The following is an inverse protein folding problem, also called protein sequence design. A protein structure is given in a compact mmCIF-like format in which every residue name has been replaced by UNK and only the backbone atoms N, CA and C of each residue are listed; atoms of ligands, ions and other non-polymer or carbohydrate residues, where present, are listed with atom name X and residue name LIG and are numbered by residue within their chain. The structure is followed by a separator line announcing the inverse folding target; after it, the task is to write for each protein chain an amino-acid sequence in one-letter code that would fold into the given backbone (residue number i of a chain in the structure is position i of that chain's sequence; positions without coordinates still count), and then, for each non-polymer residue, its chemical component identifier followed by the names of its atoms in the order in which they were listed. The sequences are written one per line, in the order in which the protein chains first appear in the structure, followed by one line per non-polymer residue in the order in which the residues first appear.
data_IF_949627594405
#
_entry.id   IF_949627594405
#
_cell.length_a   1.000
_cell.length_b   1.000
_cell.length_c   1.000
_cell.angle_alpha   90.00
_cell.angle_beta   90.00
_cell.angle_gamma   90.00
#
_symmetry.space_group_name_H-M   'P 1'
#
loop_
_entity.id
_entity.type
_entity.pdbx_description
1 polymer ?
#
# COMPACT_ATOMS: atom_id res chain seq x y z
N UNK A 1 -23.01 16.00 11.32
CA UNK A 1 -24.43 17.08 12.41
C UNK A 1 -24.10 18.07 12.54
N UNK A 2 -24.99 18.93 12.50
CA UNK A 2 -24.63 20.32 13.00
C UNK A 2 -24.43 20.70 14.10
N UNK A 3 -24.51 20.01 14.75
CA UNK A 3 -23.51 20.02 16.25
C UNK A 3 -22.39 19.92 16.21
N UNK A 4 -21.34 18.85 14.92
CA UNK A 4 -20.07 19.83 14.74
C UNK A 4 -19.41 20.78 14.61
N UNK A 5 -18.22 21.23 15.70
CA UNK A 5 -18.05 22.90 15.79
C UNK A 5 -17.24 23.30 14.42
N UNK A 6 -16.98 22.42 13.70
CA UNK A 6 -16.38 22.32 12.17
C UNK A 6 -17.64 22.67 11.19
N UNK A 7 -19.14 22.57 11.47
CA UNK A 7 -19.80 22.74 10.59
C UNK A 7 -19.73 23.69 9.63
N UNK A 8 -20.47 23.49 8.37
CA UNK A 8 -20.33 24.86 8.09
C UNK A 8 -19.18 25.77 7.98
N UNK A 9 -18.25 25.51 7.89
CA UNK A 9 -16.96 26.43 8.08
C UNK A 9 -15.77 25.62 7.00
N UNK A 10 -15.49 26.66 5.96
CA UNK A 10 -14.60 26.39 4.79
C UNK A 10 -13.45 26.04 5.08
N UNK A 11 -12.83 24.88 4.73
CA UNK A 11 -11.59 24.72 4.23
C UNK A 11 -10.57 24.54 2.82
N UNK A 12 -9.41 24.63 2.74
CA UNK A 12 -9.25 24.27 1.67
C UNK A 12 -8.42 22.86 1.51
N UNK A 13 -8.47 22.25 0.23
CA UNK A 13 -8.29 20.66 0.29
C UNK A 13 -6.60 20.93 -0.55
N UNK A 14 -5.83 20.72 -0.01
CA UNK A 14 -4.57 19.87 -0.80
C UNK A 14 -4.25 18.60 -0.95
N UNK A 15 -4.79 17.91 -2.23
CA UNK A 15 -4.70 16.69 -2.13
C UNK A 15 -3.07 16.47 -2.95
N UNK A 16 -2.43 15.64 -2.36
CA UNK A 16 -1.28 14.90 -2.93
C UNK A 16 -1.90 13.37 -3.63
N UNK A 17 -1.16 13.18 -4.96
CA UNK A 17 -1.57 11.37 -5.60
C UNK A 17 -0.20 11.19 -5.75
N UNK A 18 -0.15 10.08 -5.98
CA UNK A 18 0.72 9.74 -6.41
C UNK A 18 1.74 10.48 -7.84
N UNK A 19 2.94 10.14 -8.39
CA UNK A 19 3.54 10.15 -9.09
C UNK A 19 3.19 9.93 -10.01
N UNK A 20 3.12 10.55 -11.20
CA UNK A 20 2.89 9.81 -13.24
C UNK A 20 3.93 9.23 -12.94
N UNK A 21 4.21 8.36 -14.03
CA UNK A 21 5.23 7.48 -14.62
C UNK A 21 6.51 8.68 -14.78
N UNK A 22 6.36 9.51 -15.34
CA UNK A 22 7.24 10.59 -16.21
C UNK A 22 7.79 11.52 -15.30
N UNK A 23 6.49 11.88 -14.14
CA UNK A 23 7.35 12.43 -12.97
C UNK A 23 7.82 11.50 -11.34
N UNK A 24 7.68 10.21 -12.02
CA UNK A 24 8.43 9.01 -11.02
C UNK A 24 9.51 9.12 -11.64
N UNK A 25 10.29 9.39 -12.91
CA UNK A 25 11.37 8.87 -13.62
C UNK A 25 11.88 10.23 -13.71
N UNK A 26 11.44 11.77 -13.60
CA UNK A 26 11.88 13.02 -13.09
C UNK A 26 12.42 13.06 -11.67
N UNK A 27 11.82 12.50 -11.33
CA UNK A 27 11.79 12.49 -9.89
C UNK A 27 13.16 11.62 -9.44
N UNK A 28 13.39 10.67 -9.80
CA UNK A 28 14.52 10.08 -9.71
C UNK A 28 15.83 9.83 -10.41
N UNK A 29 15.89 10.72 -11.53
CA UNK A 29 16.71 10.98 -12.52
C UNK A 29 17.68 12.27 -11.84
N UNK A 30 16.75 13.11 -11.25
CA UNK A 30 16.91 14.52 -10.84
C UNK A 30 17.93 13.93 -9.26
N UNK A 31 17.42 13.45 -8.86
CA UNK A 31 17.91 12.29 -7.23
C UNK A 31 18.80 12.15 -7.12
N UNK A 32 19.50 11.10 -8.81
CA UNK A 32 20.52 10.43 -8.64
C UNK A 32 21.77 11.47 -9.03
N UNK A 33 21.18 12.45 -10.08
CA UNK A 33 22.22 13.68 -10.46
C UNK A 33 22.69 13.91 -9.39
N UNK A 34 22.16 14.34 -8.80
CA UNK A 34 22.49 15.39 -7.42
C UNK A 34 23.23 14.28 -6.24
N UNK A 35 23.51 13.33 -6.70
CA UNK A 35 24.84 12.30 -6.06
C UNK A 35 25.77 11.93 -7.42
N UNK A 36 25.46 12.53 -8.69
CA UNK A 36 26.53 12.79 -9.93
C UNK A 36 26.47 11.22 -9.79
N UNK A 37 25.22 10.25 -10.06
CA UNK A 37 25.41 9.27 -10.29
C UNK A 37 24.75 8.94 -11.31
N UNK A 38 24.87 8.33 -13.18
CA UNK A 38 24.18 8.28 -13.82
C UNK A 38 23.75 6.51 -13.78
N UNK A 39 22.17 6.76 -13.94
CA UNK A 39 21.54 5.67 -13.60
C UNK A 39 20.66 5.32 -15.00
N UNK A 40 20.72 3.97 -15.67
CA UNK A 40 20.21 3.70 -17.04
C UNK A 40 18.24 4.18 -16.79
N UNK A 41 17.94 4.45 -18.22
CA UNK A 41 16.27 4.86 -17.97
C UNK A 41 16.41 3.31 -17.77
N UNK A 42 16.26 2.38 -18.29
CA UNK A 42 15.90 1.25 -18.16
C UNK A 42 15.60 0.78 -16.24
N UNK A 43 16.50 0.97 -15.26
CA UNK A 43 16.52 0.91 -14.43
C UNK A 43 15.47 1.84 -13.68
N UNK A 44 15.25 2.92 -14.15
CA UNK A 44 14.31 4.04 -13.59
C UNK A 44 12.84 3.49 -13.72
N UNK A 45 12.56 3.14 -14.91
CA UNK A 45 11.68 1.84 -15.62
C UNK A 45 10.87 1.34 -14.43
N UNK A 46 11.65 0.47 -14.46
CA UNK A 46 11.59 -0.95 -13.09
C UNK A 46 11.28 0.02 -12.07
N UNK A 47 11.77 1.11 -11.70
CA UNK A 47 11.71 1.43 -10.33
C UNK A 47 9.90 1.71 -10.20
N UNK A 48 9.82 2.73 -11.44
CA UNK A 48 8.17 3.03 -11.69
C UNK A 48 7.19 2.01 -11.46
N UNK A 49 7.98 0.60 -12.12
CA UNK A 49 6.68 -0.40 -12.23
C UNK A 49 6.68 -1.10 -10.88
N UNK A 50 7.92 -0.97 -10.18
CA UNK A 50 7.67 -2.41 -8.79
C UNK A 50 6.98 -0.62 -7.73
N UNK A 51 7.02 0.28 -7.62
CA UNK A 51 6.98 1.40 -6.67
C UNK A 51 5.29 2.15 -7.10
N UNK A 52 5.00 2.47 -8.52
CA UNK A 52 3.93 3.08 -8.91
C UNK A 52 4.00 4.37 -8.01
N UNK A 53 4.92 5.69 -8.42
CA UNK A 53 4.87 6.47 -8.50
C UNK A 53 4.34 7.00 -6.89
N UNK A 54 4.37 5.98 -6.06
CA UNK A 54 4.68 6.31 -4.45
C UNK A 54 6.21 7.13 -3.85
N UNK A 55 6.12 8.20 -3.99
CA UNK A 55 7.16 9.50 -3.06
C UNK A 55 7.69 8.66 -2.13
N UNK A 56 7.61 7.80 -1.47
CA UNK A 56 7.90 7.06 -0.18
C UNK A 56 9.33 5.75 -0.73
N UNK A 57 8.51 5.37 -1.61
CA UNK A 57 8.46 4.43 -2.00
C UNK A 57 9.77 4.61 -3.38
N UNK A 58 10.07 5.17 -4.17
CA UNK A 58 11.07 5.88 -5.06
C UNK A 58 11.71 6.70 -4.21
N UNK A 59 11.65 7.13 -2.91
CA UNK A 59 12.87 7.31 -1.99
C UNK A 59 13.49 6.72 -1.48
N UNK A 60 12.91 5.48 -1.26
CA UNK A 60 13.38 4.40 -0.76
C UNK A 60 14.29 3.53 -1.31
N UNK A 61 13.91 3.73 -2.72
CA UNK A 61 14.52 2.86 -3.97
C UNK A 61 15.48 4.10 -4.38
N UNK A 62 15.72 5.15 -4.33
CA UNK A 62 16.69 5.78 -4.97
C UNK A 62 17.97 5.91 -3.81
N UNK A 63 17.61 5.68 -2.66
CA UNK A 63 18.81 6.06 -1.51
C UNK A 63 19.76 4.51 -1.50
N UNK A 64 18.78 3.07 -1.33
CA UNK A 64 19.36 2.02 -1.19
C UNK A 64 20.39 1.64 -2.36
N UNK A 65 19.75 1.82 -3.61
CA UNK A 65 20.36 2.00 -5.25
C UNK A 65 21.32 2.70 -4.74
N UNK A 66 21.60 4.07 -5.16
CA UNK A 66 22.46 4.51 -4.39
C UNK A 66 24.16 4.31 -3.63
N UNK A 67 23.59 3.77 -2.87
CA UNK A 67 24.18 2.60 -1.88
C UNK A 67 24.80 1.47 -2.27
N UNK A 68 24.49 1.10 -4.09
CA UNK A 68 25.12 -0.12 -4.64
C UNK A 68 23.86 -1.37 -4.18
N UNK A 69 22.90 -1.42 -3.64
CA UNK A 69 22.07 -2.54 -3.85
C UNK A 69 20.95 -2.32 -4.94
N UNK A 70 21.25 -3.92 -5.31
CA UNK A 70 20.28 -4.54 -6.63
C UNK A 70 18.93 -4.07 -5.93
N UNK A 71 17.96 -3.86 -7.46
CA UNK A 71 16.50 -3.74 -7.73
C UNK A 71 15.86 -4.70 -6.57
N UNK A 72 16.14 -5.69 -6.90
CA UNK A 72 15.30 -7.22 -5.93
C UNK A 72 15.47 -7.14 -4.71
N UNK A 73 16.94 -6.59 -4.42
CA UNK A 73 17.16 -6.91 -2.63
C UNK A 73 16.02 -5.33 -2.20
N UNK A 74 16.05 -4.12 -3.06
CA UNK A 74 15.28 -3.31 -2.61
C UNK A 74 13.95 -3.71 -2.19
N UNK A 75 13.58 -4.29 -3.32
CA UNK A 75 12.18 -4.68 -3.32
C UNK A 75 11.38 -5.77 -2.15
N UNK A 76 12.83 -6.82 -1.79
CA UNK A 76 12.68 -7.24 -0.83
C UNK A 76 12.55 -6.49 0.71
N UNK A 77 13.54 -5.68 0.77
CA UNK A 77 13.51 -4.55 1.75
C UNK A 77 11.98 -4.11 1.95
N UNK A 78 11.51 -3.16 0.80
CA UNK A 78 10.37 -2.57 0.80
C UNK A 78 9.02 -3.47 1.06
N UNK A 79 8.95 -4.66 1.08
CA UNK A 79 7.70 -5.73 1.08
C UNK A 79 8.12 -5.82 2.65
N UNK A 80 9.14 -6.06 2.78
CA UNK A 80 9.31 -6.28 4.82
C UNK A 80 8.57 -4.97 5.21
N UNK A 81 9.30 -4.00 5.44
CA UNK A 81 9.08 -2.85 5.61
C UNK A 81 7.58 -2.58 5.61
N UNK A 82 7.04 -2.85 4.45
CA UNK A 82 5.10 -2.61 4.53
C UNK A 82 4.75 -3.90 5.33
N UNK A 83 5.14 -4.88 5.40
CA UNK A 83 4.58 -6.30 6.07
C UNK A 83 4.33 -5.47 7.47
N UNK A 84 5.54 -5.15 8.15
CA UNK A 84 6.01 -4.70 9.74
C UNK A 84 4.54 -3.54 9.60
N UNK A 85 4.83 -2.20 8.67
CA UNK A 85 3.94 -1.58 8.79
C UNK A 85 1.95 -1.73 8.95
N UNK A 86 1.52 -2.89 7.73
CA UNK A 86 0.44 -3.83 7.95
C UNK A 86 0.11 -4.62 9.07
N UNK A 87 1.07 -5.15 9.85
CA UNK A 87 1.28 -5.62 11.10
C UNK A 87 0.81 -4.91 12.29
N UNK A 88 1.66 -3.70 12.19
CA UNK A 88 1.48 -2.38 13.38
C UNK A 88 -0.14 -1.81 13.23
N UNK A 89 -0.49 -1.82 12.22
CA UNK A 89 -1.65 -0.91 11.66
C UNK A 89 -3.26 -1.66 12.38
N UNK A 90 -2.98 -3.17 12.17
CA UNK A 90 -4.02 -4.63 12.31
C UNK A 90 -3.92 -4.77 13.87
N UNK A 91 -2.66 -4.09 14.61
CA UNK A 91 -2.44 -4.72 15.80
C UNK A 91 -3.23 -5.57 16.65
N UNK A 92 -4.55 -4.82 16.34
CA UNK A 92 -5.77 -4.92 17.63
C UNK A 92 -6.46 -6.14 17.34
N UNK A 93 -6.65 -6.35 16.37
CA UNK A 93 -6.90 -7.36 15.43
C UNK A 93 -6.14 -8.25 14.68
N UNK A 94 -5.23 -9.03 14.77
CA UNK A 94 -4.52 -8.98 13.34
C UNK A 94 -4.56 -10.50 12.34
N UNK A 95 -5.72 -10.99 13.12
CA UNK A 95 -6.23 -12.73 12.78
C UNK A 95 -7.20 -12.04 11.35
N UNK A 96 -8.27 -11.33 11.64
CA UNK A 96 -9.35 -11.37 11.08
C UNK A 96 -9.24 -10.10 10.06
N UNK A 97 -8.07 -9.19 10.32
CA UNK A 97 -8.11 -7.96 9.31
C UNK A 97 -6.82 -8.70 7.98
N UNK A 98 -5.70 -9.58 8.47
CA UNK A 98 -5.09 -10.20 8.03
C UNK A 98 -5.53 -11.54 6.77
N UNK A 99 -6.39 -11.96 7.39
CA UNK A 99 -7.33 -13.54 6.23
C UNK A 99 -7.88 -11.75 5.34
N UNK A 100 -8.61 -10.74 5.59
CA UNK A 100 -9.60 -9.79 4.94
C UNK A 100 -8.16 -9.19 3.63
N UNK A 101 -6.95 -8.80 3.92
CA UNK A 101 -5.92 -7.95 3.21
C UNK A 101 -5.62 -8.96 2.62
N UNK A 102 -5.26 -10.22 2.79
CA UNK A 102 -4.69 -11.32 2.21
C UNK A 102 -5.60 -11.68 0.90
N UNK A 103 -6.95 -12.49 1.50
CA UNK A 103 -8.24 -12.62 0.46
C UNK A 103 -7.67 -11.06 -0.78
N UNK A 104 -8.03 -9.98 -0.94
CA UNK A 104 -7.80 -8.93 -1.65
C UNK A 104 -6.67 -8.80 -1.79
N UNK A 105 -5.67 -9.26 -1.76
CA UNK A 105 -3.86 -9.59 -2.06
C UNK A 105 -3.99 -10.64 -3.23
N UNK A 106 -4.85 -11.60 -3.15
CA UNK A 106 -5.16 -12.84 -3.85
C UNK A 106 -6.09 -13.08 -5.01
N UNK A 107 -6.85 -11.67 -4.71
CA UNK A 107 -7.63 -11.27 -5.67
C UNK A 107 -9.18 -11.50 -5.60
N UNK A 108 -9.74 -11.49 -4.55
CA UNK A 108 -11.06 -11.38 -4.16
C UNK A 108 -11.54 -10.39 -4.54
N UNK A 109 -12.26 -9.78 -5.27
CA UNK A 109 -13.26 -8.63 -5.76
C UNK A 109 -14.26 -7.82 -5.01
N UNK A 110 -14.93 -9.24 -4.61
CA UNK A 110 -16.07 -9.09 -3.73
C UNK A 110 -16.35 -9.01 -2.15
N UNK A 111 -17.67 -8.49 -1.80
CA UNK A 111 -18.13 -8.69 -0.41
C UNK A 111 -17.95 -10.40 0.09
N UNK A 112 -18.81 -11.21 -0.86
CA UNK A 112 -19.40 -12.75 -0.74
C UNK A 112 -17.79 -13.53 -0.93
N UNK A 113 -16.86 -12.70 -2.11
CA UNK A 113 -15.73 -13.57 -2.09
C UNK A 113 -14.60 -13.65 -0.91
N UNK A 114 -15.00 -12.55 -0.18
CA UNK A 114 -13.87 -12.25 0.75
C UNK A 114 -14.65 -12.81 1.99
N UNK A 115 -15.86 -12.66 2.15
CA UNK A 115 -16.48 -13.47 3.69
C UNK A 115 -16.04 -14.97 2.97
N UNK A 116 -16.42 -16.02 1.98
CA UNK A 116 -15.87 -17.19 2.36
C UNK A 116 -14.77 -17.69 2.66
N UNK A 117 -13.75 -16.56 1.77
CA UNK A 117 -12.24 -16.90 2.03
C UNK A 117 -12.11 -17.00 3.63
N UNK A 118 -12.25 -15.77 4.52
CA UNK A 118 -12.37 -15.57 6.14
C UNK A 118 -13.33 -16.94 6.64
N UNK A 119 -14.16 -17.42 6.19
CA UNK A 119 -15.36 -18.33 6.69
C UNK A 119 -14.29 -19.50 6.52
N UNK A 120 -13.74 -19.87 5.22
CA UNK A 120 -13.07 -21.27 5.13
C UNK A 120 -11.86 -20.98 6.03
N UNK A 121 -11.15 -20.23 6.12
CA UNK A 121 -9.93 -19.74 7.04
C UNK A 121 -9.77 -19.87 8.48
N UNK A 122 -11.10 -19.18 9.07
CA UNK A 122 -11.46 -19.40 10.06
C UNK A 122 -12.10 -20.49 10.50
N UNK A 123 -13.45 -21.63 9.76
CA UNK A 123 -12.97 -22.63 10.48
C UNK A 123 -15.45 -22.37 10.95
N UNK A 124 -15.55 -21.29 11.08
CA UNK A 124 -16.95 -20.34 11.43
C UNK A 124 -16.85 -19.23 10.97
N UNK A 125 -18.28 -19.11 10.88
CA UNK A 125 -19.13 -18.08 10.34
C UNK A 125 -18.46 -16.58 10.69
N UNK A 126 -18.47 -15.45 10.02
CA UNK A 126 -18.47 -14.37 10.25
C UNK A 126 -19.61 -13.31 9.90
N UNK A 127 -19.96 -12.71 11.26
CA UNK A 127 -21.10 -11.56 11.19
C UNK A 127 -20.76 -10.13 9.62
N UNK A 128 -22.22 -10.39 9.33
CA UNK A 128 -21.82 -9.26 8.17
C UNK A 128 -21.67 -7.62 8.53
N UNK A 129 -21.60 -7.21 9.89
CA UNK A 129 -21.27 -6.23 10.43
C UNK A 129 -19.94 -6.00 10.62
N UNK A 130 -18.99 -7.35 11.36
CA UNK A 130 -17.75 -7.44 11.17
C UNK A 130 -17.10 -6.71 10.02
N UNK A 131 -17.43 -7.59 9.31
CA UNK A 131 -16.22 -7.91 7.32
C UNK A 131 -16.97 -6.29 6.88
N UNK A 132 -17.95 -5.71 6.89
CA UNK A 132 -18.14 -4.58 6.60
C UNK A 132 -17.20 -3.46 7.32
N UNK A 133 -17.26 -3.68 8.48
CA UNK A 133 -16.40 -2.43 9.34
C UNK A 133 -14.90 -3.04 9.30
N UNK A 134 -14.60 -4.27 9.05
CA UNK A 134 -12.78 -4.33 8.54
C UNK A 134 -12.84 -3.72 7.64
N UNK A 135 -13.68 -3.99 6.35
CA UNK A 135 -13.12 -3.12 4.88
C UNK A 135 -13.61 -1.88 4.88
N UNK A 136 -14.53 -1.18 5.70
CA UNK A 136 -14.25 0.33 5.74
C UNK A 136 -13.49 1.10 6.66
N UNK A 137 -12.50 -0.18 7.46
CA UNK A 137 -11.60 0.61 8.38
C UNK A 137 -10.26 0.79 7.66
N UNK A 138 -10.32 -0.24 6.56
CA UNK A 138 -8.67 -0.72 5.80
C UNK A 138 -9.11 0.49 4.61
N UNK A 139 -10.47 1.05 3.99
CA UNK A 139 -10.39 2.18 3.15
C UNK A 139 -10.28 3.34 4.04
N UNK A 140 -10.79 3.48 5.20
CA UNK A 140 -10.51 4.53 6.04
C UNK A 140 -8.85 4.80 6.32
N UNK A 141 -8.08 3.92 6.39
CA UNK A 141 -6.86 3.81 6.37
C UNK A 141 -6.05 4.52 5.00
N UNK A 142 -6.63 4.54 3.98
CA UNK A 142 -6.14 4.13 2.62
C UNK A 142 -4.97 2.70 2.28
N UNK A 143 -5.54 1.87 2.68
CA UNK A 143 -4.83 0.81 2.56
C UNK A 143 -5.58 0.22 1.46
N UNK A 144 -6.71 0.18 1.18
CA UNK A 144 -7.48 -0.35 0.15
C UNK A 144 -8.42 0.68 -0.12
N UNK A 145 -9.14 0.27 -1.54
CA UNK A 145 -10.47 1.09 -2.34
C UNK A 145 -11.12 0.23 -3.00
N UNK A 146 -12.44 -0.48 -2.71
CA UNK A 146 -13.14 -0.37 -3.31
C UNK A 146 -12.68 -2.67 -4.00
N UNK A 147 -12.30 -2.84 -2.55
CA UNK A 147 -11.38 -4.09 -3.01
C UNK A 147 -10.27 -4.27 -4.03
N UNK A 148 -9.17 -3.30 -3.82
CA UNK A 148 -7.95 -3.19 -4.15
C UNK A 148 -6.81 -2.37 -3.66
N UNK A 149 -5.97 -2.88 -3.06
CA UNK A 149 -5.05 -2.26 -2.97
C UNK A 149 -4.22 -1.06 -3.56
N UNK A 150 -4.49 0.20 -2.77
CA UNK A 150 -3.75 1.54 -3.73
C UNK A 150 -2.44 1.64 -3.58
N UNK A 151 -1.71 0.74 -2.51
CA UNK A 151 0.05 0.66 -2.59
C UNK A 151 0.57 -0.90 -3.22
N UNK A 152 1.03 -0.95 -4.47
CA UNK A 152 1.44 -2.35 -4.75
C UNK A 152 2.84 -3.00 -3.37
N UNK A 153 3.11 -2.21 -3.07
CA UNK A 153 4.36 -2.63 -2.28
C UNK A 153 3.55 -3.54 -0.83
N UNK A 154 2.43 -2.87 -0.56
CA UNK A 154 1.44 -3.41 0.18
C UNK A 154 0.65 -4.35 0.04
N UNK A 155 0.09 -4.73 -0.90
CA UNK A 155 -0.31 -6.10 -1.92
C UNK A 155 0.74 -7.02 -1.82
N UNK A 156 1.77 -6.86 -1.90
CA UNK A 156 2.87 -8.18 -2.01
C UNK A 156 2.99 -8.58 -0.33
N UNK A 157 2.98 -7.52 0.15
CA UNK A 157 3.60 -7.65 1.92
C UNK A 157 2.15 -8.43 2.78
N UNK A 158 1.11 -7.63 2.05
CA UNK A 158 -0.16 -8.63 2.97
C UNK A 158 -0.71 -10.04 2.00
N UNK A 159 0.06 -10.55 1.36
CA UNK A 159 0.17 -11.85 0.80
C UNK A 159 0.89 -13.20 2.17
N UNK A 160 1.97 -12.24 2.47
CA UNK A 160 2.80 -12.56 4.09
C UNK A 160 2.07 -12.62 5.08
N UNK A 161 1.12 -11.80 5.44
CA UNK A 161 0.15 -12.18 6.53
C UNK A 161 -0.42 -13.62 6.84
N UNK A 162 -0.51 -14.03 7.94
CA UNK A 162 -0.34 -15.51 8.60
C UNK A 162 -2.21 -15.45 8.95
#
# INVERSE_FOLDING_TARGET
DASSPLYGRFYFEVKLDRLSRDQSIDFLSKGFEQLNLRVSEEVLERAYEEFDGIPGWLTFFGNAYSSGISLERIKIMAVRTALEELKNMIRDNPRRYGLVLRAIAEGKRSWSDIKEYVEEREGSTISSSVLSNIIRNLEDMSVISRYEFLDPVYREAAKLLE
#
